data_IF_751635752891
#
_entry.id   IF_751635752891
#
_cell.length_a   1.000
_cell.length_b   1.000
_cell.length_c   1.000
_cell.angle_alpha   90.00
_cell.angle_beta   90.00
_cell.angle_gamma   90.00
#
_symmetry.space_group_name_H-M   'P 1'
#
loop_
_entity.id
_entity.type
_entity.pdbx_description
1 polymer ?
#
# COMPACT_ATOMS: atom_id res chain seq x y z
N UNK A 1 74.41 -31.82 38.47
CA UNK A 1 73.59 -30.56 39.47
C UNK A 1 73.13 -29.38 38.12
N UNK A 2 71.77 -29.54 38.68
CA UNK A 2 70.96 -28.62 37.63
C UNK A 2 70.94 -28.59 36.19
N UNK A 3 69.64 -28.56 35.41
CA UNK A 3 68.44 -28.34 35.92
C UNK A 3 67.32 -28.74 34.30
N UNK A 4 66.37 -29.60 34.88
CA UNK A 4 65.60 -30.15 33.42
C UNK A 4 63.68 -29.46 33.64
N UNK A 5 63.63 -28.31 33.39
CA UNK A 5 62.44 -27.81 33.54
C UNK A 5 61.46 -28.69 33.17
N UNK A 6 60.03 -28.85 33.23
CA UNK A 6 59.14 -29.49 32.83
C UNK A 6 57.93 -28.19 33.24
N UNK A 7 57.32 -27.92 31.94
CA UNK A 7 56.11 -27.10 31.85
C UNK A 7 54.82 -27.93 31.57
N UNK A 8 54.40 -28.01 32.87
CA UNK A 8 52.46 -28.60 33.11
C UNK A 8 51.44 -28.01 31.40
N UNK A 9 51.25 -29.28 31.13
CA UNK A 9 50.10 -29.14 30.13
C UNK A 9 48.59 -29.23 30.75
N UNK A 10 48.15 -28.48 30.53
CA UNK A 10 46.62 -28.21 30.76
C UNK A 10 45.52 -28.71 30.13
N UNK A 11 44.76 -29.72 30.68
CA UNK A 11 43.71 -30.24 29.72
C UNK A 11 42.67 -29.55 29.73
N UNK A 12 41.49 -29.09 28.85
CA UNK A 12 40.54 -28.91 28.86
C UNK A 12 39.82 -29.28 28.15
N UNK A 13 38.68 -29.93 28.96
CA UNK A 13 37.24 -30.79 29.19
C UNK A 13 36.59 -29.97 27.98
N UNK A 14 36.23 -30.00 26.72
CA UNK A 14 35.44 -29.58 26.13
C UNK A 14 33.78 -30.38 26.34
N UNK A 15 32.89 -29.66 27.05
CA UNK A 15 31.22 -30.40 27.12
C UNK A 15 30.65 -30.02 26.04
N UNK A 16 30.44 -30.70 24.56
CA UNK A 16 29.12 -30.55 23.67
C UNK A 16 27.90 -30.37 24.14
N UNK A 17 26.93 -29.40 24.38
CA UNK A 17 25.37 -29.29 24.72
C UNK A 17 25.16 -29.31 23.06
N UNK A 18 23.94 -30.47 22.23
CA UNK A 18 23.51 -30.61 21.43
C UNK A 18 22.45 -29.83 21.60
N UNK A 19 22.24 -28.62 21.21
CA UNK A 19 20.53 -27.99 21.28
C UNK A 19 20.06 -28.17 20.15
N UNK A 20 19.19 -29.47 20.03
CA UNK A 20 17.99 -29.57 19.11
C UNK A 20 17.24 -28.56 18.67
N UNK A 21 17.68 -27.69 17.98
CA UNK A 21 16.80 -26.71 17.14
C UNK A 21 15.79 -27.37 16.56
N UNK A 22 14.57 -27.25 16.64
CA UNK A 22 13.50 -27.69 15.73
C UNK A 22 13.09 -25.98 14.85
N UNK A 23 12.62 -26.99 13.80
CA UNK A 23 12.52 -26.28 12.36
C UNK A 23 11.04 -25.75 12.64
N UNK A 24 10.63 -24.64 13.34
CA UNK A 24 9.60 -23.89 12.75
C UNK A 24 9.39 -23.09 11.67
N UNK A 25 8.42 -22.99 10.80
CA UNK A 25 8.69 -22.08 9.44
C UNK A 25 8.09 -21.29 10.03
N UNK A 26 9.21 -20.18 10.22
CA UNK A 26 8.86 -18.76 10.97
C UNK A 26 9.66 -17.98 11.09
N UNK A 27 10.95 -18.15 10.10
CA UNK A 27 12.20 -17.32 10.75
C UNK A 27 12.05 -15.78 10.47
N UNK A 28 13.14 -15.04 10.97
CA UNK A 28 12.78 -13.34 11.10
C UNK A 28 12.72 -12.51 9.59
N UNK A 29 12.87 -13.24 8.59
CA UNK A 29 12.85 -12.79 7.41
C UNK A 29 11.69 -12.74 6.46
N UNK A 30 10.87 -14.33 7.33
CA UNK A 30 9.36 -13.95 6.62
C UNK A 30 8.66 -12.90 7.05
N UNK A 31 9.09 -12.49 8.59
CA UNK A 31 8.75 -11.41 9.55
C UNK A 31 8.57 -10.34 8.64
N UNK A 32 9.84 -10.22 8.45
CA UNK A 32 10.07 -9.12 8.12
C UNK A 32 9.48 -8.79 6.59
N UNK A 33 9.46 -9.32 5.35
CA UNK A 33 9.13 -9.41 4.47
C UNK A 33 7.66 -9.30 4.77
N UNK A 34 6.70 -9.57 5.43
CA UNK A 34 5.19 -8.79 5.85
C UNK A 34 5.14 -7.59 6.33
N UNK A 35 6.18 -7.09 7.23
CA UNK A 35 5.87 -5.58 7.64
C UNK A 35 6.92 -4.43 6.42
N UNK A 36 7.35 -4.95 5.35
CA UNK A 36 7.79 -4.54 3.90
C UNK A 36 6.18 -4.17 3.29
N UNK A 37 5.84 -5.32 2.93
CA UNK A 37 4.55 -5.40 2.48
C UNK A 37 3.20 -4.60 2.92
N UNK A 38 3.25 -4.47 4.42
CA UNK A 38 2.11 -3.97 5.08
C UNK A 38 2.54 -2.39 4.77
N UNK A 39 4.07 -1.94 4.57
CA UNK A 39 4.33 -0.56 4.75
C UNK A 39 4.03 -0.08 3.32
N UNK A 40 3.82 -0.86 1.84
CA UNK A 40 3.67 -0.54 0.58
C UNK A 40 2.28 -0.41 0.81
N UNK A 41 1.13 -1.07 0.99
CA UNK A 41 -0.27 -1.02 1.23
C UNK A 41 -0.56 -0.04 1.52
N UNK A 42 0.39 0.38 2.78
CA UNK A 42 -0.39 1.89 3.18
C UNK A 42 0.11 3.42 2.40
N UNK A 43 1.34 2.70 1.82
CA UNK A 43 1.62 4.07 0.30
C UNK A 43 0.73 3.61 -0.05
N UNK A 44 0.54 2.51 -0.82
CA UNK A 44 -0.68 2.49 -1.75
C UNK A 44 -2.07 2.90 -1.28
N UNK A 45 -2.29 3.30 -0.36
CA UNK A 45 -3.42 3.48 0.00
C UNK A 45 -3.75 5.61 0.26
N UNK A 46 -2.19 5.54 0.73
CA UNK A 46 -1.93 6.88 1.04
C UNK A 46 -2.43 8.04 -0.55
N UNK A 47 -1.21 7.69 -1.71
CA UNK A 47 -1.21 7.39 -3.10
C UNK A 47 -2.31 7.77 -3.74
N UNK A 48 -3.77 6.74 -3.28
CA UNK A 48 -4.55 7.01 -3.73
C UNK A 48 -5.64 7.88 -3.01
N UNK A 49 -5.87 8.09 -1.81
CA UNK A 49 -6.29 8.82 -0.93
C UNK A 49 -6.15 10.33 -1.76
N UNK A 50 -4.85 10.23 -1.57
CA UNK A 50 -4.47 12.02 -2.21
C UNK A 50 -5.39 11.88 -3.79
N UNK A 51 -4.72 11.22 -4.22
CA UNK A 51 -5.68 11.04 -5.94
C UNK A 51 -6.81 11.50 -6.24
N UNK A 52 -7.88 11.01 -5.04
CA UNK A 52 -8.84 11.09 -5.42
C UNK A 52 -9.68 12.33 -4.44
N UNK A 53 -9.03 12.36 -3.70
CA UNK A 53 -9.71 13.28 -2.71
C UNK A 53 -8.88 14.87 -2.11
N UNK A 54 -7.68 15.06 -2.39
CA UNK A 54 -6.73 15.92 -2.48
C UNK A 54 -6.95 16.96 -3.41
N UNK A 55 -7.26 18.00 -2.93
CA UNK A 55 -7.56 19.28 -4.43
C UNK A 55 -5.90 19.54 -5.42
N UNK A 56 -5.05 19.52 -4.30
CA UNK A 56 -3.49 19.92 -5.69
C UNK A 56 -3.12 18.89 -6.20
N UNK A 57 -4.03 17.35 -5.99
CA UNK A 57 -3.35 16.26 -6.26
C UNK A 57 -4.60 15.90 -7.79
N UNK A 58 -5.69 15.77 -7.60
CA UNK A 58 -7.11 15.50 -8.25
C UNK A 58 -7.39 16.52 -9.85
N UNK A 59 -6.35 17.43 -9.22
CA UNK A 59 -6.63 17.96 -11.09
C UNK A 59 -5.64 17.85 -11.44
N UNK A 60 -5.04 17.00 -11.57
CA UNK A 60 -3.70 16.48 -12.20
C UNK A 60 -2.70 17.36 -12.44
N UNK A 61 -2.14 17.98 -11.43
CA UNK A 61 -0.64 18.72 -11.54
C UNK A 61 0.76 17.63 -11.76
N UNK A 62 0.10 16.67 -10.96
CA UNK A 62 1.52 16.04 -10.93
C UNK A 62 1.21 14.55 -12.06
N UNK A 63 2.80 14.41 -12.44
CA UNK A 63 2.89 12.77 -12.64
C UNK A 63 2.67 12.00 -11.79
N UNK A 64 1.16 11.60 -11.21
CA UNK A 64 1.37 10.89 -9.98
C UNK A 64 1.63 9.30 -9.89
N UNK A 65 1.81 8.52 -11.08
CA UNK A 65 2.18 7.33 -10.78
C UNK A 65 4.00 7.66 -10.64
N UNK A 66 4.32 8.39 -11.14
CA UNK A 66 6.20 8.74 -11.88
C UNK A 66 6.42 8.63 -10.19
N UNK A 67 5.31 9.87 -9.10
CA UNK A 67 5.76 10.19 -7.64
C UNK A 67 5.37 8.54 -6.40
N UNK A 68 4.31 8.00 -7.32
CA UNK A 68 4.54 6.34 -6.86
C UNK A 68 5.31 5.43 -7.27
N UNK A 69 5.92 5.68 -8.26
CA UNK A 69 7.57 4.79 -8.06
C UNK A 69 8.39 5.17 -7.63
N UNK A 70 8.90 6.52 -7.60
CA UNK A 70 9.70 7.14 -6.55
C UNK A 70 9.69 6.60 -5.14
N UNK A 71 8.52 6.93 -4.68
CA UNK A 71 8.24 6.89 -3.50
C UNK A 71 7.93 5.16 -3.10
N UNK A 72 7.71 4.21 -3.81
CA UNK A 72 7.17 3.12 -3.68
C UNK A 72 8.73 2.17 -3.13
N UNK A 73 9.57 2.69 -4.46
CA UNK A 73 11.22 2.40 -4.60
C UNK A 73 11.53 2.67 -3.19
N UNK A 74 11.56 3.92 -2.66
CA UNK A 74 12.42 4.11 -1.46
C UNK A 74 12.01 2.91 -0.78
N UNK A 75 10.95 2.80 -0.04
CA UNK A 75 10.53 2.55 0.51
C UNK A 75 10.80 0.53 0.70
N UNK A 76 10.65 0.25 -0.57
CA UNK A 76 11.31 -1.18 -0.56
C UNK A 76 13.26 -1.28 -0.49
N UNK A 77 13.80 -0.41 -1.15
CA UNK A 77 15.44 0.15 -0.70
C UNK A 77 15.97 0.52 1.25
N UNK A 78 15.01 1.21 1.52
CA UNK A 78 14.57 1.53 2.70
C UNK A 78 13.64 0.67 3.95
N UNK A 79 13.79 -1.09 4.21
CA UNK A 79 12.31 -1.45 4.82
C UNK A 79 12.47 -1.12 6.05
N UNK A 80 11.68 0.42 6.52
CA UNK A 80 11.67 0.61 7.87
C UNK A 80 10.30 1.36 8.08
N UNK A 81 9.80 1.98 9.07
CA UNK A 81 8.32 2.42 9.33
C UNK A 81 8.90 4.16 9.24
N UNK A 82 10.39 4.29 9.54
CA UNK A 82 10.29 5.47 9.26
C UNK A 82 11.04 6.09 7.70
N UNK A 83 10.94 5.19 6.65
CA UNK A 83 11.25 5.13 5.44
C UNK A 83 9.89 5.49 4.77
N UNK A 84 8.47 4.55 5.13
CA UNK A 84 7.05 4.93 4.76
C UNK A 84 7.06 6.44 5.46
N UNK A 85 6.96 7.01 6.48
CA UNK A 85 6.68 8.09 7.00
C UNK A 85 7.22 9.26 6.43
N UNK A 86 8.17 9.07 5.97
CA UNK A 86 9.25 10.37 5.36
C UNK A 86 8.68 10.78 4.26
N UNK A 87 8.24 9.35 3.10
CA UNK A 87 7.84 9.21 1.68
C UNK A 87 6.27 9.90 1.57
N UNK A 88 5.17 9.62 2.95
CA UNK A 88 4.29 9.75 2.95
C UNK A 88 4.08 11.40 3.40
N UNK A 89 4.96 12.33 4.30
CA UNK A 89 4.95 13.11 4.35
C UNK A 89 5.46 13.90 3.19
N UNK A 90 6.47 13.73 2.08
CA UNK A 90 6.70 14.42 0.75
C UNK A 90 5.69 14.38 0.05
N UNK A 91 4.93 13.26 0.04
CA UNK A 91 3.49 13.54 -0.58
C UNK A 91 2.97 14.26 -0.27
N UNK A 92 2.42 14.96 0.79
CA UNK A 92 1.73 15.39 1.40
C UNK A 92 2.39 16.99 1.40
N UNK A 93 3.35 17.06 1.51
CA UNK A 93 3.93 18.26 0.87
C UNK A 93 3.88 18.53 -0.38
N UNK A 94 3.86 17.93 -1.53
CA UNK A 94 3.66 17.87 -2.85
C UNK A 94 1.99 17.93 -3.37
N UNK A 95 1.10 17.27 -2.20
CA UNK A 95 -0.32 17.85 -1.87
C UNK A 95 -0.55 19.39 -1.81
N UNK A 96 0.19 19.92 -1.42
CA UNK A 96 0.02 20.74 -0.63
C UNK A 96 -0.75 21.71 0.38
N UNK A 97 -1.46 22.39 0.77
CA UNK A 97 -2.83 22.54 2.04
C UNK A 97 -3.86 21.92 1.49
N UNK A 98 -4.76 21.51 2.28
CA UNK A 98 -5.95 21.26 1.83
C UNK A 98 -6.85 22.23 2.05
N UNK A 99 -7.41 22.66 0.40
CA UNK A 99 -8.51 23.94 0.51
C UNK A 99 -9.67 23.58 0.08
N UNK A 100 -10.21 22.33 0.15
CA UNK A 100 -11.49 21.97 0.15
C UNK A 100 -12.01 22.50 2.02
N UNK A 101 -13.72 22.83 1.41
CA UNK A 101 -14.35 22.94 2.53
C UNK A 101 -15.17 21.62 3.04
N UNK A 102 -15.29 21.62 4.06
CA UNK A 102 -15.98 20.00 4.57
C UNK A 102 -17.10 20.29 4.17
N UNK A 103 -17.22 18.88 3.89
CA UNK A 103 -18.43 18.07 3.18
C UNK A 103 -19.35 17.44 3.93
N UNK A 104 -20.43 17.92 4.10
CA UNK A 104 -21.46 17.64 5.20
C UNK A 104 -22.75 16.89 4.37
N UNK A 105 -22.45 15.62 4.81
CA UNK A 105 -23.28 15.02 4.41
C UNK A 105 -24.86 15.41 4.89
N UNK A 106 -26.03 14.62 4.01
CA UNK A 106 -27.93 14.98 4.38
C UNK A 106 -27.97 14.26 5.36
N UNK A 107 -28.14 14.60 6.81
CA UNK A 107 -28.51 13.58 7.70
C UNK A 107 -29.54 12.81 7.70
N UNK A 108 -30.59 12.96 6.56
CA UNK A 108 -31.59 11.65 6.13
C UNK A 108 -31.46 10.99 4.67
N UNK A 109 -30.48 10.74 4.67
CA UNK A 109 -29.13 9.81 3.99
C UNK A 109 -29.65 8.33 4.49
N UNK A 110 -30.42 7.62 3.41
CA UNK A 110 -30.59 5.52 4.11
C UNK A 110 -29.22 5.72 4.58
N UNK A 111 -29.10 4.96 5.36
CA UNK A 111 -27.86 3.94 5.84
C UNK A 111 -27.17 3.30 4.70
N UNK A 112 -27.64 2.98 3.66
CA UNK A 112 -27.17 2.07 2.33
C UNK A 112 -26.38 3.11 1.45
N UNK A 113 -26.81 4.25 1.78
CA UNK A 113 -26.12 5.20 0.71
C UNK A 113 -24.40 5.96 1.51
N UNK A 114 -24.17 5.24 2.75
CA UNK A 114 -23.03 5.31 3.21
C UNK A 114 -22.11 4.19 3.57
N UNK A 115 -22.54 3.38 3.11
CA UNK A 115 -22.04 2.11 3.87
C UNK A 115 -20.67 1.74 3.22
N UNK A 116 -20.29 2.27 2.27
CA UNK A 116 -19.54 2.16 1.11
C UNK A 116 -18.23 2.99 2.03
N UNK A 117 -18.56 4.20 2.42
CA UNK A 117 -17.60 5.10 2.95
C UNK A 117 -16.88 4.62 4.52
N UNK A 118 -16.03 3.85 4.34
CA UNK A 118 -14.66 3.16 4.94
C UNK A 118 -13.62 4.04 5.05
N UNK A 119 -13.15 4.29 6.12
CA UNK A 119 -11.98 5.09 6.00
C UNK A 119 -11.10 4.40 7.52
N UNK A 120 -11.59 3.01 7.84
CA UNK A 120 -10.92 1.98 9.20
C UNK A 120 -9.49 1.75 9.05
N UNK A 121 -8.70 1.40 7.44
CA UNK A 121 -7.53 1.31 7.38
C UNK A 121 -6.65 2.41 7.56
N UNK A 122 -7.15 3.58 7.70
CA UNK A 122 -6.18 4.54 8.29
C UNK A 122 -5.88 4.85 9.82
N UNK A 123 -6.82 4.69 10.34
CA UNK A 123 -6.90 4.55 11.93
C UNK A 123 -6.53 2.93 12.33
N UNK A 124 -6.67 1.77 11.74
CA UNK A 124 -5.94 0.75 11.93
C UNK A 124 -4.27 0.46 11.43
N UNK A 125 -3.99 1.76 10.86
CA UNK A 125 -2.41 1.55 10.11
C UNK A 125 -1.64 1.81 11.43
N UNK A 126 -0.24 0.51 12.13
CA UNK A 126 0.44 0.77 12.84
C UNK A 126 1.83 1.22 12.63
N UNK A 127 1.34 1.67 11.19
CA UNK A 127 3.28 2.19 10.24
C UNK A 127 2.98 3.90 10.08
N UNK A 128 1.35 4.50 9.96
CA UNK A 128 1.23 5.62 10.39
C UNK A 128 1.46 6.44 11.50
N UNK A 129 1.87 8.05 11.51
CA UNK A 129 1.65 8.99 12.24
C UNK A 129 0.17 9.38 12.81
N UNK A 130 -0.06 9.23 14.30
CA UNK A 130 -1.15 9.85 14.64
C UNK A 130 -1.23 11.38 13.73
N UNK A 131 -0.45 12.04 13.78
CA UNK A 131 -0.85 13.25 12.79
C UNK A 131 -1.07 13.06 11.54
N UNK A 132 -0.22 12.00 10.79
CA UNK A 132 -0.50 11.55 9.54
C UNK A 132 -1.88 11.28 9.18
N UNK A 133 -2.33 9.95 10.06
CA UNK A 133 -3.83 9.27 10.08
C UNK A 133 -4.72 10.53 10.56
N UNK A 134 -4.41 11.50 11.04
CA UNK A 134 -5.56 13.05 11.46
C UNK A 134 -5.38 13.48 10.13
N UNK A 135 -4.36 13.98 9.34
CA UNK A 135 -4.45 14.61 8.57
C UNK A 135 -5.44 13.57 6.88
N UNK A 136 -5.52 12.37 6.93
CA UNK A 136 -5.75 11.68 5.82
C UNK A 136 -7.26 11.57 6.41
N UNK A 137 -7.98 11.38 7.81
CA UNK A 137 -9.43 11.59 8.03
C UNK A 137 -9.65 13.02 7.59
N UNK A 138 -8.94 13.90 8.30
CA UNK A 138 -9.47 15.50 7.43
C UNK A 138 -9.61 15.40 6.03
N UNK A 139 -8.93 14.92 4.86
CA UNK A 139 -9.21 14.63 3.91
C UNK A 139 -10.66 13.76 3.37
N UNK A 140 -10.80 12.78 4.13
CA UNK A 140 -12.53 12.66 3.83
C UNK A 140 -13.55 13.04 4.43
N UNK A 141 -13.18 14.87 5.20
CA UNK A 141 -14.43 14.99 5.94
C UNK A 141 -14.05 16.45 4.61
N UNK A 142 -13.27 16.71 4.41
CA UNK A 142 -12.71 18.04 3.32
C UNK A 142 -12.46 17.01 1.56
N UNK A 143 -13.31 16.15 1.21
CA UNK A 143 -12.53 16.35 0.16
C UNK A 143 -12.74 16.40 -1.31
N UNK A 144 -12.08 16.58 -2.38
CA UNK A 144 -11.94 17.46 -3.48
C UNK A 144 -13.42 17.60 -4.03
N UNK A 145 -14.35 18.92 -4.44
CA UNK A 145 -15.92 18.66 -4.99
C UNK A 145 -15.72 18.97 -6.47
N UNK A 146 -14.59 19.43 -7.42
CA UNK A 146 -14.55 19.53 -8.25
C UNK A 146 -14.98 18.47 -9.35
N UNK A 147 -14.33 18.52 -10.87
CA UNK A 147 -14.07 17.60 -11.90
C UNK A 147 -12.88 16.89 -11.28
N UNK A 148 -12.97 15.34 -10.77
CA UNK A 148 -11.48 14.71 -10.39
C UNK A 148 -11.24 14.53 -12.19
N UNK A 149 -9.55 14.64 -12.33
CA UNK A 149 -9.03 14.44 -13.25
C UNK A 149 -8.74 12.69 -13.36
N UNK A 150 -8.68 11.55 -12.63
CA UNK A 150 -8.58 10.72 -12.64
C UNK A 150 -9.59 9.94 -12.71
N UNK A 151 -10.79 9.86 -12.20
CA UNK A 151 -11.75 9.52 -11.87
C UNK A 151 -13.40 10.56 -11.97
N UNK A 152 -13.99 10.41 -13.26
CA UNK A 152 -15.16 10.90 -13.49
C UNK A 152 -16.13 9.86 -13.77
N UNK A 153 -17.60 10.66 -13.17
CA UNK A 153 -18.70 10.00 -13.65
C UNK A 153 -18.89 9.65 -14.93
N UNK A 154 -19.22 8.09 -15.54
CA UNK A 154 -19.48 8.09 -16.92
C UNK A 154 -21.19 8.47 -17.32
N UNK A 155 -21.12 9.65 -18.31
CA UNK A 155 -21.87 10.16 -18.97
C UNK A 155 -23.42 9.29 -19.58
N UNK A 156 -22.64 7.78 -19.85
CA UNK A 156 -23.36 6.70 -20.31
C UNK A 156 -24.14 5.64 -19.68
N UNK A 157 -23.31 5.73 -18.37
CA UNK A 157 -23.94 4.57 -17.55
C UNK A 157 -23.95 4.79 -16.01
N UNK A 158 -24.63 5.22 -15.40
CA UNK A 158 -24.87 5.41 -14.40
C UNK A 158 -24.21 4.59 -13.17
N UNK A 159 -24.07 5.38 -12.19
CA UNK A 159 -23.10 4.03 -11.19
C UNK A 159 -21.65 3.97 -11.75
N UNK A 160 -21.42 3.72 -12.75
CA UNK A 160 -20.02 3.83 -13.09
C UNK A 160 -18.98 4.87 -13.52
N UNK A 161 -17.99 4.75 -13.29
CA UNK A 161 -16.74 6.05 -13.57
C UNK A 161 -15.49 5.39 -15.03
N UNK A 162 -15.27 6.78 -15.49
CA UNK A 162 -14.34 6.61 -16.59
C UNK A 162 -13.04 7.49 -15.58
N UNK A 163 -11.86 6.65 -16.79
CA UNK A 163 -10.93 7.44 -16.12
C UNK A 163 -10.03 7.98 -17.09
N UNK A 164 -10.35 9.30 -17.86
CA UNK A 164 -10.46 9.42 -18.80
C UNK A 164 -8.89 9.86 -19.12
N UNK A 165 -7.53 10.31 -18.01
CA UNK A 165 -6.53 10.75 -18.41
C UNK A 165 -5.33 9.53 -17.34
N UNK A 166 -5.92 8.34 -17.24
CA UNK A 166 -5.35 7.26 -16.69
C UNK A 166 -4.05 6.71 -18.21
N UNK A 167 -2.81 6.72 -17.63
CA UNK A 167 -1.70 6.15 -18.74
C UNK A 167 -1.95 5.02 -18.83
N UNK A 168 -2.32 4.39 -20.20
CA UNK A 168 -2.38 2.65 -20.67
C UNK A 168 -1.45 1.88 -20.80
N UNK A 169 -0.21 2.53 -20.83
CA UNK A 169 1.03 1.97 -20.97
C UNK A 169 1.07 0.59 -21.62
N UNK A 170 0.51 -0.03 -23.23
CA UNK A 170 -0.16 -0.56 -23.74
C UNK A 170 1.44 -1.93 -23.81
N UNK A 171 2.88 -1.18 -23.94
CA UNK A 171 3.76 -1.78 -24.52
C UNK A 171 4.36 -2.56 -23.56
N UNK A 172 3.71 -2.12 -22.17
CA UNK A 172 4.38 -2.85 -20.83
C UNK A 172 4.01 -4.32 -20.93
N UNK A 173 4.55 -5.24 -21.09
CA UNK A 173 4.00 -6.82 -21.32
C UNK A 173 4.16 -7.45 -19.64
N UNK A 174 5.43 -7.03 -19.35
CA UNK A 174 6.24 -7.06 -17.93
C UNK A 174 6.27 -5.68 -17.66
N UNK A 175 5.72 -5.16 -17.08
CA UNK A 175 5.94 -3.59 -16.01
C UNK A 175 7.38 -4.05 -15.57
N UNK A 176 8.13 -2.82 -14.79
CA UNK A 176 9.01 -2.85 -13.59
C UNK A 176 8.20 -3.16 -13.02
N UNK A 177 8.73 -3.38 -11.51
CA UNK A 177 7.94 -3.38 -10.43
C UNK A 177 7.35 -2.00 -9.57
N UNK A 178 7.94 -0.83 -9.60
CA UNK A 178 7.20 0.20 -9.32
C UNK A 178 5.54 0.18 -10.45
N UNK A 179 5.80 0.24 -11.55
CA UNK A 179 4.49 0.04 -12.21
C UNK A 179 3.49 -1.37 -12.21
N UNK A 180 3.94 -2.05 -11.69
CA UNK A 180 3.42 -3.58 -11.29
C UNK A 180 2.11 -2.89 -10.16
N UNK A 181 3.09 -1.96 -9.35
CA UNK A 181 2.56 -1.04 -7.60
C UNK A 181 1.74 -0.56 -8.59
N UNK A 182 1.79 0.41 -9.14
CA UNK A 182 0.67 1.67 -10.19
C UNK A 182 -0.70 0.54 -10.38
N UNK A 183 -0.71 -0.41 -11.46
CA UNK A 183 -1.28 -1.21 -11.58
C UNK A 183 -2.76 -1.43 -10.51
N UNK A 184 -2.01 -2.38 -9.14
CA UNK A 184 -2.25 -2.85 -8.03
C UNK A 184 -2.90 -1.99 -7.39
N UNK A 185 -2.36 -0.68 -7.09
CA UNK A 185 -2.82 0.26 -6.06
C UNK A 185 -4.29 1.13 -6.79
N UNK A 186 -3.70 0.81 -8.31
CA UNK A 186 -5.04 1.79 -9.02
C UNK A 186 -6.52 1.24 -8.91
N UNK A 187 -5.93 0.00 -8.79
CA UNK A 187 -7.02 -1.01 -9.16
C UNK A 187 -8.06 -0.85 -7.82
N UNK A 188 -6.91 -1.07 -6.46
CA UNK A 188 -7.23 -1.59 -5.04
C UNK A 188 -8.07 0.00 -4.92
N UNK A 189 -7.99 1.12 -5.27
CA UNK A 189 -8.21 2.62 -4.77
C UNK A 189 -9.54 2.77 -5.84
N UNK A 190 -9.62 2.55 -6.82
CA UNK A 190 -10.81 2.53 -7.53
C UNK A 190 -12.02 1.58 -7.02
N UNK A 191 -11.77 0.55 -7.20
CA UNK A 191 -12.97 -0.23 -6.03
C UNK A 191 -13.28 0.55 -4.99
N UNK A 192 -12.14 0.76 -4.03
CA UNK A 192 -12.60 1.23 -2.85
C UNK A 192 -13.08 2.39 -2.48
N UNK A 193 -13.00 3.08 -3.42
CA UNK A 193 -13.87 4.84 -3.75
C UNK A 193 -15.01 4.69 -4.47
N UNK A 194 -14.77 4.12 -5.67
CA UNK A 194 -16.75 4.32 -6.79
C UNK A 194 -16.74 3.33 -6.82
N UNK A 195 -16.58 1.77 -6.17
CA UNK A 195 -17.43 0.66 -6.36
C UNK A 195 -18.72 0.67 -5.86
N UNK A 196 -20.01 0.49 -6.06
CA UNK A 196 -20.99 0.82 -5.87
C UNK A 196 -21.58 -0.38 -4.83
N UNK A 197 -20.66 -1.72 -5.42
CA UNK A 197 -21.59 -2.69 -4.93
C UNK A 197 -20.04 -3.78 -3.66
N UNK A 198 -19.13 -2.63 -3.58
CA UNK A 198 -18.18 -2.90 -2.34
C UNK A 198 -18.46 -3.74 -1.32
N UNK A 199 -19.54 -3.07 -0.59
CA UNK A 199 -19.86 -3.69 0.12
C UNK A 199 -20.38 -5.13 0.44
N UNK A 200 -20.76 -5.47 -0.55
CA UNK A 200 -21.33 -6.77 -1.03
C UNK A 200 -20.33 -7.72 -1.77
N UNK A 201 -19.00 -7.23 -1.83
CA UNK A 201 -17.94 -8.33 -2.43
C UNK A 201 -17.50 -9.64 -1.36
N UNK A 202 -17.19 -11.04 -1.75
CA UNK A 202 -17.09 -11.67 -0.50
C UNK A 202 -16.38 -11.38 0.30
N UNK A 203 -14.96 -10.78 0.01
CA UNK A 203 -13.53 -10.52 0.70
C UNK A 203 -13.85 -9.36 1.23
N UNK A 204 -13.14 -9.07 2.62
CA UNK A 204 -13.12 -8.01 2.84
C UNK A 204 -11.88 -6.86 2.08
N UNK A 205 -12.60 -5.81 1.74
CA UNK A 205 -12.18 -4.99 0.94
C UNK A 205 -10.20 -4.57 1.59
N UNK A 206 -10.55 -4.37 2.52
CA UNK A 206 -9.47 -3.71 3.34
C UNK A 206 -8.12 -4.86 3.53
N UNK A 207 -8.70 -6.20 3.15
CA UNK A 207 -7.70 -7.13 3.02
C UNK A 207 -7.02 -7.83 1.77
N UNK A 208 -7.76 -7.16 0.68
CA UNK A 208 -7.44 -7.84 -0.47
C UNK A 208 -5.98 -6.79 -1.01
N UNK A 209 -6.14 -5.72 -0.83
CA UNK A 209 -4.24 -4.95 -1.23
C UNK A 209 -3.35 -5.94 -0.83
N UNK A 210 -3.17 -5.96 0.83
CA UNK A 210 -2.52 -6.78 1.34
C UNK A 210 -1.62 -8.78 0.82
N UNK A 211 -3.51 -8.69 0.56
CA UNK A 211 -3.17 -10.42 -0.36
C UNK A 211 -3.00 -10.26 -1.36
N UNK A 212 -2.60 -9.59 -2.12
CA UNK A 212 -2.13 -9.42 -4.05
C UNK A 212 -0.83 -8.58 -3.75
N UNK A 213 -0.62 -7.50 -2.87
CA UNK A 213 0.74 -7.52 -3.24
C UNK A 213 1.89 -8.32 -3.16
N UNK A 214 2.01 -9.41 -2.16
CA UNK A 214 3.11 -10.30 -2.32
C UNK A 214 2.81 -11.12 -3.75
N UNK A 215 1.75 -11.44 -4.85
CA UNK A 215 1.72 -12.05 -6.24
C UNK A 215 2.35 -10.58 -7.00
N UNK A 216 2.31 -9.15 -6.74
CA UNK A 216 2.73 -8.40 -7.39
C UNK A 216 4.40 -7.97 -7.56
N UNK A 217 4.76 -7.94 -6.21
CA UNK A 217 6.35 -7.66 -5.50
C UNK A 217 6.63 -9.25 -6.94
N UNK A 218 6.30 -10.29 -6.94
CA UNK A 218 7.16 -11.44 -6.87
C UNK A 218 6.82 -11.72 -8.38
N UNK A 219 6.09 -10.96 -8.89
CA UNK A 219 5.95 -11.37 -10.60
C UNK A 219 7.21 -10.57 -11.28
N UNK A 220 8.09 -11.62 -11.67
CA UNK A 220 9.44 -11.38 -12.08
C UNK A 220 9.01 -11.73 -13.79
N UNK A 221 8.32 -12.60 -14.41
CA UNK A 221 7.94 -12.59 -15.57
C UNK A 221 6.57 -12.30 -16.11
N UNK A 222 6.58 -12.50 -17.33
CA UNK A 222 4.88 -12.20 -17.82
C UNK A 222 4.26 -12.73 -17.71
N UNK A 223 4.23 -14.18 -17.58
CA UNK A 223 3.23 -15.07 -17.03
C UNK A 223 2.86 -15.21 -15.60
N UNK A 224 3.45 -14.64 -14.92
CA UNK A 224 3.21 -14.79 -13.83
C UNK A 224 2.94 -13.24 -13.25
N UNK A 225 3.14 -12.35 -14.16
CA UNK A 225 2.46 -10.72 -14.04
C UNK A 225 0.98 -11.10 -14.27
N UNK A 226 0.79 -11.84 -15.39
CA UNK A 226 -0.71 -11.80 -16.04
C UNK A 226 -1.23 -12.94 -15.17
N UNK A 227 -0.46 -13.82 -14.34
CA UNK A 227 -1.91 -14.28 -13.02
C UNK A 227 -2.17 -13.40 -12.15
N UNK A 228 -0.98 -12.60 -11.92
CA UNK A 228 -1.33 -11.70 -10.51
C UNK A 228 -2.63 -10.89 -10.80
N UNK A 229 -2.62 -10.16 -12.10
CA UNK A 229 -3.41 -9.32 -12.65
C UNK A 229 -5.14 -10.27 -12.64
N UNK A 230 -4.96 -11.63 -13.10
CA UNK A 230 -6.28 -12.30 -13.48
C UNK A 230 -6.53 -13.04 -11.74
N UNK A 231 -5.60 -12.87 -10.68
CA UNK A 231 -6.17 -12.93 -9.74
C UNK A 231 -6.86 -11.92 -9.19
N UNK A 232 -6.28 -10.63 -8.89
CA UNK A 232 -6.93 -9.35 -8.80
C UNK A 232 -8.28 -8.99 -9.32
N UNK A 233 -8.85 -9.02 -10.65
CA UNK A 233 -10.12 -8.84 -11.22
C UNK A 233 -10.33 -10.04 -10.43
N UNK A 234 -10.19 -11.63 -10.22
CA UNK A 234 -11.54 -12.03 -9.01
C UNK A 234 -11.29 -11.61 -7.63
N UNK A 235 -11.52 -11.11 -7.54
CA UNK A 235 -11.20 -10.26 -6.04
C UNK A 235 -12.43 -9.41 -5.95
N UNK A 236 -12.96 -9.26 -7.08
CA UNK A 236 -14.39 -8.37 -7.32
C UNK A 236 -15.51 -9.64 -7.39
N UNK A 237 -15.91 -10.50 -6.51
CA UNK A 237 -16.86 -11.45 -6.34
C UNK A 237 -18.21 -11.46 -5.47
#
# INVERSE_FOLDING_TARGET
MMLIARVPALRFRLLFLLALFGLLPGGPAAAQTNKQLRRLADLGRVWGELKYFHPGIATGRYDWDSVLVVAATAVLQQDSDQALRSQVDALFALAGPTTAAEFVLDPNLPAHATRNIRHGWVRRSAYLTPAQQTYLLHLYAHPYQGVNYYAQNNPNDEGNIITPHEKPYPAMKLPSLGYRLVGLFRFWNVINYYYPYKYATRRDWDAVLTDLLPLFVQATTAPAYHRAMLTMAATID
#
